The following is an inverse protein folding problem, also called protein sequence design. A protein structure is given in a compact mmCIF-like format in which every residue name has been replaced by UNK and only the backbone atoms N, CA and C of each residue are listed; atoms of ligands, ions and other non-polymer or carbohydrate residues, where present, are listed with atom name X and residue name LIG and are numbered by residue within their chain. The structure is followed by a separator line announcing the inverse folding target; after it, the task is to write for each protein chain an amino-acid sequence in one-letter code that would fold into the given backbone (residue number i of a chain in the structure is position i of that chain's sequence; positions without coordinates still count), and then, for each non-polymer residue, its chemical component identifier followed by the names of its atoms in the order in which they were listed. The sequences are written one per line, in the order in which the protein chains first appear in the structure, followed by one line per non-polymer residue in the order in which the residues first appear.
data_IF_220113263341
#
_entry.id   IF_220113263341
#
_cell.length_a   1.000
_cell.length_b   1.000
_cell.length_c   1.000
_cell.angle_alpha   90.00
_cell.angle_beta   90.00
_cell.angle_gamma   90.00
#
_symmetry.space_group_name_H-M   'P 1'
#
loop_
_entity.id
_entity.type
_entity.pdbx_description
1 polymer ?
#
# COMPACT_ATOMS: atom_id res chain seq x y z
N UNK A 1 22.88 17.03 20.84
CA UNK A 1 21.51 17.34 20.44
C UNK A 1 21.26 16.87 19.03
N UNK A 2 21.17 16.49 18.93
CA UNK A 2 20.34 15.89 18.60
C UNK A 2 20.33 15.57 17.73
N UNK A 3 19.88 15.21 17.91
CA UNK A 3 19.55 14.12 17.56
C UNK A 3 18.40 13.33 17.55
N UNK A 4 17.30 13.77 18.29
CA UNK A 4 16.36 13.46 18.30
C UNK A 4 15.57 13.52 17.36
N UNK A 5 16.12 14.17 16.42
CA UNK A 5 14.86 13.97 14.65
C UNK A 5 15.06 12.92 14.38
N UNK A 6 15.99 12.27 14.53
CA UNK A 6 15.92 10.70 14.37
C UNK A 6 14.59 10.22 14.35
N UNK A 7 14.17 10.53 15.47
CA UNK A 7 12.93 9.96 15.82
C UNK A 7 12.23 10.02 15.22
N UNK A 8 11.90 11.24 14.57
CA UNK A 8 10.69 11.91 13.97
C UNK A 8 9.86 11.01 13.47
N UNK A 9 8.60 10.72 13.55
CA UNK A 9 7.89 9.36 13.16
C UNK A 9 7.00 9.60 11.79
N UNK A 10 7.56 9.38 10.46
CA UNK A 10 7.31 9.93 9.23
C UNK A 10 6.94 9.19 8.54
N UNK A 11 5.15 9.42 8.02
CA UNK A 11 4.27 7.86 7.30
C UNK A 11 3.97 8.16 5.84
N UNK A 12 4.10 7.75 4.89
CA UNK A 12 3.84 7.99 3.92
C UNK A 12 2.13 6.91 3.56
N UNK A 13 1.37 7.76 3.06
CA UNK A 13 -0.09 6.70 3.00
C UNK A 13 -0.28 6.95 1.36
N UNK A 14 -0.44 6.06 0.71
CA UNK A 14 -0.23 6.10 -1.15
C UNK A 14 -1.85 5.92 -0.99
N UNK A 15 -2.53 6.64 -1.43
CA UNK A 15 -3.67 6.27 -1.82
C UNK A 15 -4.90 7.15 -0.56
N UNK A 16 -4.35 8.33 -0.16
CA UNK A 16 -4.61 9.04 0.93
C UNK A 16 -6.06 10.04 0.96
N UNK A 17 -6.27 10.22 -0.31
CA UNK A 17 -7.46 11.41 -0.70
C UNK A 17 -8.78 10.87 -0.11
N UNK A 18 -9.25 9.49 0.15
CA UNK A 18 -10.75 8.82 0.69
C UNK A 18 -10.42 7.95 1.06
N UNK A 19 -11.66 7.06 1.77
CA UNK A 19 -11.94 6.19 2.48
C UNK A 19 -11.07 5.48 3.57
N UNK A 20 -10.67 4.66 3.13
CA UNK A 20 -9.62 4.19 4.78
C UNK A 20 -7.93 4.83 4.78
N UNK A 21 -7.53 5.52 3.57
CA UNK A 21 -6.51 6.27 3.10
C UNK A 21 -6.48 7.17 3.90
N UNK A 22 -7.08 8.10 3.96
CA UNK A 22 -7.74 9.35 4.20
C UNK A 22 -8.07 9.38 5.65
N UNK A 23 -8.61 8.24 6.08
CA UNK A 23 -9.30 8.25 7.46
C UNK A 23 -7.63 8.23 8.57
N UNK A 24 -6.83 7.48 7.89
CA UNK A 24 -5.44 7.07 8.38
C UNK A 24 -4.36 8.08 8.48
N UNK A 25 -4.70 9.09 7.03
CA UNK A 25 -3.35 10.18 7.31
C UNK A 25 -3.78 11.12 8.30
N UNK A 26 -5.54 11.39 7.89
CA UNK A 26 -5.99 12.32 9.16
C UNK A 26 -5.89 12.08 10.38
N UNK A 27 -5.64 10.65 11.05
CA UNK A 27 -5.62 10.29 12.49
C UNK A 27 -3.84 10.58 12.89
N UNK A 28 -2.84 9.98 11.72
CA UNK A 28 -1.61 10.21 12.20
C UNK A 28 -1.25 11.86 12.00
N UNK A 29 -2.16 12.40 10.85
CA UNK A 29 -1.79 14.15 11.54
C UNK A 29 -2.21 14.42 12.63
N UNK A 30 -3.18 14.27 13.12
CA UNK A 30 -3.68 14.38 14.77
C UNK A 30 -2.77 14.09 15.75
N UNK A 31 -2.05 13.23 15.45
CA UNK A 31 -0.81 12.33 16.75
C UNK A 31 0.35 13.17 16.11
N UNK A 32 0.69 13.78 14.98
CA UNK A 32 1.91 15.16 14.96
C UNK A 32 3.06 14.47 13.88
N UNK A 33 2.41 13.12 13.44
CA UNK A 33 3.43 12.56 12.78
C UNK A 33 3.34 13.34 11.30
N UNK A 34 4.81 13.17 10.63
CA UNK A 34 4.97 14.04 9.24
C UNK A 34 4.31 13.14 8.52
N UNK A 35 3.12 13.30 8.12
CA UNK A 35 2.31 12.34 6.68
C UNK A 35 2.55 12.95 5.33
N UNK A 36 3.25 12.02 4.65
CA UNK A 36 3.61 12.54 3.01
C UNK A 36 2.23 11.75 2.45
N UNK A 37 0.87 12.71 1.63
CA UNK A 37 0.11 11.62 1.07
C UNK A 37 0.42 11.32 -0.42
N UNK A 38 0.57 10.45 -0.99
CA UNK A 38 0.47 10.30 -2.23
C UNK A 38 -1.01 9.43 -2.87
N UNK A 39 -1.21 10.29 -4.23
CA UNK A 39 -2.07 9.70 -4.97
C UNK A 39 -2.16 9.96 -6.54
N UNK A 40 -2.80 10.01 -7.35
CA UNK A 40 -3.48 10.25 -8.92
C UNK A 40 -3.10 11.66 -8.68
N UNK A 41 -4.25 12.09 -7.89
CA UNK A 41 -4.39 13.82 -7.89
C UNK A 41 -3.33 14.26 -7.30
N UNK A 42 -2.13 13.82 -6.60
CA UNK A 42 -0.83 14.84 -6.61
C UNK A 42 0.08 14.34 -7.15
N UNK A 43 0.15 13.76 -7.95
CA UNK A 43 1.08 13.21 -9.21
C UNK A 43 1.97 12.32 -8.54
N UNK A 44 1.11 11.31 -8.34
CA UNK A 44 1.85 9.84 -7.61
C UNK A 44 0.65 8.75 -8.46
N UNK A 45 0.65 8.38 -9.27
CA UNK A 45 0.32 7.55 -9.74
C UNK A 45 0.56 5.98 -9.37
N UNK A 46 0.11 5.21 -8.56
CA UNK A 46 0.64 4.00 -8.65
C UNK A 46 0.93 3.07 -9.67
N UNK A 47 0.46 3.00 -10.99
CA UNK A 47 0.85 2.65 -12.00
C UNK A 47 2.05 3.05 -12.46
N UNK A 48 1.83 4.63 -12.92
CA UNK A 48 2.93 5.27 -13.75
C UNK A 48 4.35 6.12 -13.12
N UNK A 49 3.71 5.96 -12.15
CA UNK A 49 4.89 7.12 -11.05
C UNK A 49 5.44 6.29 -9.87
N UNK A 50 5.71 5.26 -10.31
CA UNK A 50 6.29 4.21 -9.05
C UNK A 50 7.46 4.77 -8.29
N UNK A 51 8.76 4.68 -9.48
CA UNK A 51 10.28 5.03 -8.92
C UNK A 51 9.81 6.44 -8.24
N UNK A 52 9.05 7.46 -8.58
CA UNK A 52 8.43 8.50 -8.06
C UNK A 52 7.90 8.41 -6.28
N UNK A 53 7.05 7.42 -6.34
CA UNK A 53 6.44 7.09 -5.12
C UNK A 53 8.02 6.01 -3.74
N UNK A 54 8.54 5.43 -4.65
CA UNK A 54 9.51 4.76 -4.29
C UNK A 54 10.71 6.12 -3.53
N UNK A 55 11.02 6.75 -4.13
CA UNK A 55 11.84 7.42 -3.49
C UNK A 55 11.39 8.55 -2.89
N UNK A 56 10.18 8.47 -2.55
CA UNK A 56 9.74 9.67 -1.60
C UNK A 56 9.30 8.90 -0.34
N UNK A 57 8.89 7.96 -0.40
CA UNK A 57 8.96 6.73 1.12
C UNK A 57 10.08 5.78 1.37
N UNK A 58 11.31 6.97 1.28
CA UNK A 58 12.70 6.07 1.77
C UNK A 58 12.66 6.63 3.12
N UNK A 59 12.42 7.50 3.45
CA UNK A 59 13.25 8.26 4.77
C UNK A 59 11.84 7.86 5.93
N UNK A 60 10.49 7.04 5.28
CA UNK A 60 9.31 7.02 6.20
C UNK A 60 9.62 5.56 7.00
N UNK A 61 9.07 5.86 8.54
CA UNK A 61 9.18 4.87 9.11
C UNK A 61 7.82 3.53 8.95
N UNK A 62 7.05 4.15 8.25
CA UNK A 62 5.86 3.66 8.49
C UNK A 62 4.80 3.66 6.41
N UNK A 63 4.86 2.64 5.63
CA UNK A 63 4.27 3.21 4.54
C UNK A 63 2.80 2.62 4.83
N UNK A 64 1.79 3.21 4.62
CA UNK A 64 0.43 2.34 4.07
C UNK A 64 0.23 2.14 2.70
N UNK A 65 0.10 1.50 2.28
CA UNK A 65 -0.28 1.11 0.72
C UNK A 65 -1.94 0.87 0.64
N UNK A 66 -2.55 2.00 0.46
CA UNK A 66 -3.86 1.93 -0.05
C UNK A 66 -4.66 1.80 -1.03
N UNK A 67 -3.95 2.21 -1.91
CA UNK A 67 -4.06 2.87 -3.33
C UNK A 67 -4.63 1.34 -4.11
N UNK A 68 -5.16 1.66 -4.87
CA UNK A 68 -5.57 0.07 -5.53
C UNK A 68 -5.58 0.85 -7.30
N UNK A 69 -4.61 -0.14 -8.39
CA UNK A 69 -4.69 0.30 -10.01
C UNK A 69 -4.70 -0.63 -10.09
N UNK A 70 -4.84 -1.90 -10.71
CA UNK A 70 -4.74 -2.98 -11.27
C UNK A 70 -3.47 -3.67 -10.39
N UNK A 71 -2.20 -4.02 -10.69
CA UNK A 71 -1.41 -4.40 -10.22
C UNK A 71 -0.47 -3.54 -9.43
N UNK A 72 -0.48 -2.25 -9.62
CA UNK A 72 0.08 -1.03 -9.23
C UNK A 72 0.68 -1.37 -7.94
N UNK A 73 -0.66 -1.84 -6.89
CA UNK A 73 -0.08 -1.77 -5.79
C UNK A 73 0.68 -3.07 -5.31
N UNK A 74 0.99 -4.49 -5.95
CA UNK A 74 1.70 -5.19 -5.67
C UNK A 74 2.97 -5.03 -5.96
N UNK A 75 3.10 -4.40 -7.08
CA UNK A 75 4.12 -3.37 -8.30
C UNK A 75 4.82 -3.04 -7.34
N UNK A 76 4.27 -2.14 -6.40
CA UNK A 76 4.79 -1.44 -5.61
C UNK A 76 5.46 -1.48 -4.06
N UNK A 77 4.70 -3.11 -3.70
CA UNK A 77 5.60 -3.86 -3.28
C UNK A 77 6.21 -4.62 -3.02
N UNK A 78 6.65 -5.15 -4.22
CA UNK A 78 7.65 -5.68 -4.51
C UNK A 78 9.22 -4.88 -5.09
N UNK A 79 8.65 -3.74 -5.51
CA UNK A 79 10.21 -2.51 -5.49
C UNK A 79 10.66 -2.36 -3.97
N UNK A 80 9.33 -2.30 -3.27
CA UNK A 80 9.80 -2.01 -1.43
C UNK A 80 10.91 -3.39 -1.02
N UNK A 81 10.52 -4.19 -1.08
CA UNK A 81 11.35 -5.31 -0.75
C UNK A 81 12.74 -5.62 -1.55
N UNK A 82 12.36 -5.52 -2.92
CA UNK A 82 13.73 -5.34 -3.74
C UNK A 82 14.71 -4.57 -2.83
N UNK A 83 14.48 -3.49 -2.12
CA UNK A 83 15.29 -2.27 -2.13
C UNK A 83 16.06 -2.57 -0.34
N UNK A 84 17.11 -2.70 -0.44
CA UNK A 84 17.70 -3.09 0.89
C UNK A 84 17.49 -1.70 1.83
N UNK A 85 17.62 -0.82 0.93
CA UNK A 85 16.89 1.25 1.86
C UNK A 85 15.88 0.59 3.00
N UNK A 86 15.27 -0.13 2.57
CA UNK A 86 13.98 -0.16 3.08
C UNK A 86 14.04 -1.16 4.32
N UNK A 87 14.82 -1.85 4.77
CA UNK A 87 15.08 -2.81 5.72
C UNK A 87 14.32 -2.40 6.83
N UNK A 88 14.41 -1.33 7.60
CA UNK A 88 14.23 -0.51 8.57
C UNK A 88 12.12 -0.01 8.53
N UNK A 89 11.90 -0.17 7.63
CA UNK A 89 10.53 0.21 7.20
C UNK A 89 9.52 -0.75 7.64
N UNK A 90 8.42 -0.01 8.37
CA UNK A 90 7.32 -1.22 8.66
C UNK A 90 5.90 -0.61 6.82
N UNK A 91 5.45 -2.12 6.42
CA UNK A 91 4.64 -1.55 5.72
C UNK A 91 3.53 -2.51 5.80
N UNK A 92 2.34 -1.63 5.49
CA UNK A 92 0.92 -1.78 5.75
C UNK A 92 0.58 -2.46 4.57
N UNK A 93 -0.23 -3.07 4.11
CA UNK A 93 -0.99 -3.30 2.73
C UNK A 93 -2.43 -3.54 3.03
N UNK A 94 -3.24 -2.37 2.89
CA UNK A 94 -4.77 -2.52 3.32
C UNK A 94 -5.15 -3.48 1.48
N UNK A 95 -5.28 -4.84 1.95
CA UNK A 95 -5.96 -6.03 0.96
C UNK A 95 -7.65 -5.88 0.85
N UNK A 96 -8.42 -6.74 0.11
CA UNK A 96 -9.49 -6.91 0.38
C UNK A 96 -9.87 -8.23 0.59
N UNK A 97 -10.87 -8.82 0.99
CA UNK A 97 -11.52 -10.05 1.54
C UNK A 97 -11.78 -11.31 0.57
N UNK A 98 -12.24 -10.02 -0.95
CA UNK A 98 -12.29 -10.53 -2.40
C UNK A 98 -11.33 -11.33 -2.97
N UNK A 99 -9.94 -11.18 -2.37
CA UNK A 99 -8.98 -11.80 -2.96
C UNK A 99 -8.37 -13.40 -2.15
N UNK A 100 -9.72 -13.37 -1.34
CA UNK A 100 -9.91 -14.32 -0.60
C UNK A 100 -10.94 -15.57 -1.27
N UNK A 101 -11.94 -15.18 -2.41
CA UNK A 101 -12.77 -15.93 -2.90
C UNK A 101 -12.59 -16.62 -3.89
N UNK A 102 -13.00 -18.39 -3.87
CA UNK A 102 -12.36 -18.99 -4.97
C UNK A 102 -13.79 -19.12 -6.30
N UNK A 103 -14.58 -18.58 -6.08
CA UNK A 103 -15.30 -18.67 -7.05
C UNK A 103 -16.03 -17.29 -6.83
N UNK A 104 -15.91 -16.25 -7.41
CA UNK A 104 -16.31 -14.60 -7.10
C UNK A 104 -17.93 -14.46 -7.65
N UNK A 105 -18.70 -14.32 -6.85
CA UNK A 105 -20.21 -14.00 -7.19
C UNK A 105 -20.78 -12.39 -7.52
N UNK A 106 -20.22 -12.23 -8.81
CA UNK A 106 -20.18 -10.56 -8.93
C UNK A 106 -21.74 -9.94 -8.59
N UNK A 107 -22.82 -10.43 -8.53
CA UNK A 107 -24.18 -10.76 -8.64
C UNK A 107 -24.52 -9.17 -7.51
N UNK A 108 -23.46 -9.16 -6.32
CA UNK A 108 -23.60 -8.90 -5.09
C UNK A 108 -23.46 -7.17 -5.44
N UNK A 109 -22.80 -7.23 -6.77
CA UNK A 109 -22.14 -5.98 -7.22
C UNK A 109 -22.69 -5.34 -8.36
N UNK A 110 -23.98 -5.15 -8.45
CA UNK A 110 -24.32 -4.28 -9.50
C UNK A 110 -24.03 -3.27 -10.45
N UNK A 111 -23.02 -2.26 -9.57
CA UNK A 111 -22.28 -1.53 -10.00
C UNK A 111 -21.14 -1.60 -10.85
N UNK A 112 -20.78 -2.80 -10.95
CA UNK A 112 -19.18 -3.73 -11.09
C UNK A 112 -19.76 -4.48 -12.59
N UNK A 113 -18.56 -4.37 -13.83
CA UNK A 113 -18.68 -5.22 -14.79
C UNK A 113 -18.21 -6.70 -14.55
N UNK A 114 -19.14 -7.70 -14.64
CA UNK A 114 -18.50 -9.19 -14.13
C UNK A 114 -16.74 -9.67 -14.00
N UNK A 115 -16.59 -9.08 -15.46
CA UNK A 115 -15.02 -9.35 -15.87
C UNK A 115 -14.28 -8.38 -14.82
N UNK A 116 -14.44 -7.09 -15.03
CA UNK A 116 -14.13 -6.20 -13.80
C UNK A 116 -13.46 -6.72 -12.13
N UNK A 117 -14.54 -7.04 -12.10
CA UNK A 117 -15.21 -7.62 -10.97
C UNK A 117 -14.11 -9.03 -10.29
N UNK A 118 -13.85 -10.17 -11.34
CA UNK A 118 -12.86 -11.23 -11.22
C UNK A 118 -11.63 -10.53 -11.60
N UNK A 119 -11.34 -9.89 -11.94
CA UNK A 119 -10.07 -9.23 -12.43
C UNK A 119 -9.34 -8.86 -10.96
N UNK A 120 -10.57 -7.99 -10.55
CA UNK A 120 -10.11 -7.47 -9.23
C UNK A 120 -9.86 -8.54 -8.05
N UNK A 121 -10.58 -9.67 -7.81
CA UNK A 121 -9.99 -10.73 -6.57
C UNK A 121 -9.15 -11.28 -7.54
N UNK A 122 -8.99 -11.16 -8.41
CA UNK A 122 -7.64 -12.37 -9.52
C UNK A 122 -6.18 -11.25 -8.27
N UNK A 123 -6.02 -9.92 -8.62
CA UNK A 123 -5.56 -9.12 -8.19
C UNK A 123 -4.76 -9.41 -7.04
N UNK A 124 -6.12 -9.03 -6.15
CA UNK A 124 -6.49 -9.19 -4.38
C UNK A 124 -5.32 -10.43 -3.93
N UNK A 125 -5.78 -12.00 -4.72
CA UNK A 125 -5.28 -13.15 -4.40
C UNK A 125 -4.04 -12.97 -4.41
N UNK A 126 -3.31 -12.74 -5.60
CA UNK A 126 -1.97 -12.66 -5.79
C UNK A 126 -1.05 -11.51 -5.13
N UNK A 127 -1.95 -10.31 -4.42
CA UNK A 127 -1.37 -9.54 -3.50
C UNK A 127 -1.13 -10.52 -1.60
N UNK A 128 -2.20 -11.20 -1.84
CA UNK A 128 -2.47 -11.83 -0.30
C UNK A 128 -1.04 -12.77 -0.43
N UNK A 129 -0.93 -13.82 -1.32
CA UNK A 129 -0.15 -14.73 -1.68
C UNK A 129 1.34 -14.41 -1.54
N UNK A 130 1.32 -12.88 -2.12
CA UNK A 130 2.88 -12.43 -2.23
C UNK A 130 3.50 -12.33 -1.07
N UNK A 131 2.21 -11.45 0.31
CA UNK A 131 2.32 -10.99 1.37
C UNK A 131 3.04 -12.23 2.55
N UNK A 132 2.23 -13.87 1.71
CA UNK A 132 2.24 -14.41 2.57
C UNK A 132 3.52 -15.25 2.62
N UNK A 133 3.99 -15.38 1.22
CA UNK A 133 5.30 -15.83 0.92
C UNK A 133 6.83 -14.48 1.96
N UNK A 134 6.04 -13.35 1.62
CA UNK A 134 6.78 -12.70 2.24
C UNK A 134 7.26 -12.61 3.80
N UNK A 135 6.27 -12.44 4.45
CA UNK A 135 6.06 -13.39 5.69
C UNK A 135 6.93 -14.51 6.01
N UNK A 136 6.27 -15.67 5.67
CA UNK A 136 7.10 -17.10 5.59
C UNK A 136 8.35 -16.87 5.23
N UNK A 137 9.21 -16.16 4.63
CA UNK A 137 10.84 -15.34 4.15
C UNK A 137 10.93 -15.03 5.09
N UNK A 138 10.50 -14.12 5.85
CA UNK A 138 10.77 -13.21 6.90
C UNK A 138 11.34 -14.22 8.28
N UNK A 139 10.08 -14.74 8.95
CA UNK A 139 10.10 -15.59 9.41
C UNK A 139 11.21 -16.88 9.63
N UNK A 140 11.79 -17.07 8.56
CA UNK A 140 12.65 -17.94 8.69
C UNK A 140 13.91 -17.79 8.50
N UNK A 141 14.23 -16.19 8.97
CA UNK A 141 15.65 -15.89 9.11
C UNK A 141 16.23 -15.71 10.29
#
# INVERSE_FOLDING_TARGET
MYMNQENKNKIAVIGHTRGIGKAVADLYKKKKYEVVGMSKSNGFDIIHDQEKIIENIEDCNLVVLNAHADRGQLNVLKRIYGQHSFSNMKVVVITSTSGLEEDPDYNQFQVWDKFKYVQYCEIKKELIEYIEELQDELLSK
#
